data_IF_817040244570
#
_entry.id   IF_817040244570
#
_cell.length_a   1.000
_cell.length_b   1.000
_cell.length_c   1.000
_cell.angle_alpha   90.00
_cell.angle_beta   90.00
_cell.angle_gamma   90.00
#
_symmetry.space_group_name_H-M   'P 1'
#
loop_
_entity.id
_entity.type
_entity.pdbx_description
1 polymer ?
#
# COMPACT_ATOMS: atom_id res chain seq x y z
N UNK A 1 5.19 23.13 -16.54
CA UNK A 1 5.68 22.59 -17.48
C UNK A 1 6.96 22.85 -17.99
N UNK A 2 7.45 24.45 -18.16
CA UNK A 2 8.51 25.19 -18.72
C UNK A 2 9.89 25.57 -17.69
N UNK A 3 9.55 25.57 -16.25
CA UNK A 3 10.37 25.32 -14.98
C UNK A 3 11.03 24.26 -14.64
N UNK A 4 10.49 23.04 -14.93
CA UNK A 4 11.21 21.84 -14.47
C UNK A 4 12.22 21.82 -15.09
N UNK A 5 11.70 21.92 -16.64
CA UNK A 5 12.95 21.63 -17.64
C UNK A 5 14.34 22.58 -17.84
N UNK A 6 13.83 23.53 -17.41
CA UNK A 6 14.96 25.13 -17.00
C UNK A 6 15.58 24.96 -15.84
N UNK A 7 15.17 23.92 -14.61
CA UNK A 7 16.05 23.66 -13.63
C UNK A 7 16.41 22.49 -13.53
N UNK A 8 15.96 21.48 -14.36
CA UNK A 8 16.23 20.10 -14.73
C UNK A 8 17.81 20.25 -15.37
N UNK A 9 17.71 21.42 -16.56
CA UNK A 9 18.96 21.74 -17.37
C UNK A 9 19.98 22.37 -16.78
N UNK A 10 19.42 23.30 -15.80
CA UNK A 10 20.47 24.11 -14.66
C UNK A 10 21.41 23.38 -13.99
N UNK A 11 20.88 22.10 -13.55
CA UNK A 11 21.43 21.20 -13.01
C UNK A 11 22.45 20.25 -13.54
N UNK A 12 22.10 19.94 -14.55
CA UNK A 12 23.21 19.32 -15.76
C UNK A 12 24.33 20.01 -16.06
N UNK A 13 23.82 21.61 -16.53
CA UNK A 13 25.30 22.41 -16.92
C UNK A 13 26.18 22.82 -15.19
N UNK A 14 25.81 22.63 -13.88
CA UNK A 14 26.30 22.61 -12.96
C UNK A 14 26.85 21.38 -12.87
N UNK A 15 26.88 20.37 -13.17
CA UNK A 15 27.33 18.60 -13.13
C UNK A 15 26.91 18.10 -11.79
N UNK A 16 26.07 19.01 -11.46
CA UNK A 16 24.95 18.50 -9.84
C UNK A 16 23.86 16.96 -10.72
N UNK A 17 23.75 17.07 -11.74
CA UNK A 17 22.74 15.69 -12.40
C UNK A 17 23.35 15.31 -13.84
N UNK A 18 23.54 14.36 -13.77
CA UNK A 18 23.85 13.62 -14.77
C UNK A 18 22.56 13.98 -16.44
N UNK A 19 22.82 13.29 -17.32
CA UNK A 19 22.36 13.73 -18.37
C UNK A 19 20.71 12.31 -18.20
N UNK A 20 21.41 11.54 -17.81
CA UNK A 20 20.41 10.29 -17.99
C UNK A 20 19.74 10.17 -16.78
N UNK A 21 19.78 10.84 -15.49
CA UNK A 21 18.92 11.20 -14.59
C UNK A 21 17.82 12.11 -14.47
N UNK A 22 18.22 13.18 -15.68
CA UNK A 22 17.84 14.40 -15.64
C UNK A 22 16.39 13.67 -16.88
N UNK A 23 16.74 12.80 -17.64
CA UNK A 23 15.93 12.47 -18.81
C UNK A 23 14.59 11.36 -17.65
N UNK A 24 15.53 11.03 -16.40
CA UNK A 24 14.43 10.44 -15.53
C UNK A 24 13.68 10.86 -14.97
N UNK A 25 13.84 12.43 -15.05
CA UNK A 25 13.15 12.86 -13.97
C UNK A 25 11.86 13.83 -14.67
N UNK A 26 12.69 14.30 -16.04
CA UNK A 26 11.91 14.78 -17.03
C UNK A 26 10.52 14.04 -17.92
N UNK A 27 10.84 12.35 -17.67
CA UNK A 27 9.90 11.40 -18.22
C UNK A 27 8.99 10.83 -17.00
N UNK A 28 9.19 11.70 -15.98
CA UNK A 28 8.60 11.40 -14.71
C UNK A 28 9.02 9.55 -14.46
N UNK A 29 9.91 9.09 -14.83
CA UNK A 29 10.58 7.66 -14.58
C UNK A 29 11.00 7.42 -13.09
N UNK A 30 10.80 6.38 -11.98
CA UNK A 30 11.46 5.77 -11.23
C UNK A 30 12.84 6.42 -11.00
N UNK A 31 13.58 6.77 -10.34
CA UNK A 31 15.26 6.93 -10.13
C UNK A 31 15.51 5.67 -10.06
N UNK A 32 14.82 5.07 -8.94
CA UNK A 32 15.60 3.66 -8.26
C UNK A 32 14.11 3.27 -7.87
N UNK A 33 14.53 1.57 -8.38
CA UNK A 33 13.11 0.84 -7.84
C UNK A 33 14.07 -0.28 -6.81
N UNK A 34 13.47 -0.13 -5.49
CA UNK A 34 13.61 -1.04 -4.51
C UNK A 34 12.80 -2.30 -4.84
N UNK A 35 13.63 -3.51 -4.85
CA UNK A 35 13.19 -4.83 -5.26
C UNK A 35 12.41 -5.72 -3.90
N UNK A 36 12.69 -5.01 -2.75
CA UNK A 36 12.10 -5.66 -1.45
C UNK A 36 11.01 -4.29 -0.68
N UNK A 37 10.09 -4.91 -0.51
CA UNK A 37 9.18 -4.34 0.61
C UNK A 37 9.10 -4.75 1.39
N UNK A 38 9.29 -3.37 2.17
CA UNK A 38 9.04 -3.76 3.82
C UNK A 38 7.75 -3.18 4.43
N UNK A 39 7.18 -3.86 5.58
CA UNK A 39 5.88 -3.70 5.85
C UNK A 39 6.43 -3.50 7.88
N UNK A 40 5.28 -2.49 8.01
CA UNK A 40 5.44 -2.31 9.78
C UNK A 40 4.60 -3.13 9.89
N UNK A 41 4.75 -3.54 11.07
CA UNK A 41 3.58 -4.53 11.94
C UNK A 41 3.66 -3.90 13.70
N UNK A 42 2.16 -3.16 13.80
CA UNK A 42 2.24 -2.78 15.01
C UNK A 42 2.05 -3.73 16.20
N UNK A 43 3.29 -3.46 17.08
CA UNK A 43 3.31 -4.89 18.48
C UNK A 43 2.81 -4.37 19.41
N UNK A 44 2.29 -3.22 19.49
CA UNK A 44 1.58 -2.64 20.76
C UNK A 44 0.39 -3.93 20.89
N UNK A 45 -0.27 -3.79 22.53
CA UNK A 45 -1.17 -4.26 23.04
C UNK A 45 -2.10 -4.04 22.26
N UNK A 46 -3.23 -4.75 21.80
CA UNK A 46 -4.82 -4.90 21.09
C UNK A 46 -5.22 -3.37 20.92
N UNK A 47 -5.69 -3.60 22.23
CA UNK A 47 -6.25 -1.97 23.12
C UNK A 47 -6.14 -0.96 23.00
N UNK A 48 -4.34 -1.05 22.48
CA UNK A 48 -3.85 0.55 22.69
C UNK A 48 -3.34 0.83 21.12
N UNK A 49 -3.54 -0.25 20.21
CA UNK A 49 -3.16 0.01 18.27
C UNK A 49 -3.98 1.02 17.95
N UNK A 50 -3.30 2.19 17.15
CA UNK A 50 -3.84 3.15 16.74
C UNK A 50 -4.60 2.12 15.31
N UNK A 51 -5.57 2.77 15.35
CA UNK A 51 -6.79 2.41 13.79
C UNK A 51 -7.39 3.70 13.78
N UNK A 52 -7.68 3.41 11.88
CA UNK A 52 -7.73 4.63 11.43
C UNK A 52 -9.31 4.24 10.77
N UNK A 53 -10.03 5.33 10.77
CA UNK A 53 -11.22 5.88 10.69
C UNK A 53 -11.15 5.09 8.90
N UNK A 54 -12.53 4.65 8.67
CA UNK A 54 -13.16 4.48 7.12
C UNK A 54 -13.28 6.27 6.53
N UNK A 55 -13.28 6.13 4.73
CA UNK A 55 -13.15 7.57 4.65
C UNK A 55 -14.71 7.93 4.80
N UNK A 56 -14.62 9.40 4.86
CA UNK A 56 -15.92 10.46 5.38
C UNK A 56 -17.17 9.87 4.50
N UNK A 57 -16.61 9.54 2.68
CA UNK A 57 -17.55 9.09 1.82
C UNK A 57 -18.23 7.95 2.32
N UNK A 58 -17.45 6.90 2.78
CA UNK A 58 -17.50 5.50 2.82
C UNK A 58 -18.77 5.54 4.50
N UNK A 59 -18.21 6.39 5.18
CA UNK A 59 -19.06 6.57 6.53
C UNK A 59 -20.35 7.01 6.14
N UNK A 60 -20.56 8.05 5.42
CA UNK A 60 -21.83 8.84 5.06
C UNK A 60 -22.85 7.66 4.09
N UNK A 61 -22.34 6.88 3.79
CA UNK A 61 -23.06 5.91 3.02
C UNK A 61 -23.58 4.38 3.34
N UNK A 62 -23.25 4.45 4.73
CA UNK A 62 -23.24 3.29 5.88
C UNK A 62 -24.32 3.50 6.81
N UNK A 63 -24.94 2.53 7.54
CA UNK A 63 -26.03 2.12 8.03
C UNK A 63 -25.13 3.28 9.12
N UNK A 64 -26.77 4.14 9.93
CA UNK A 64 -26.06 4.99 11.01
C UNK A 64 -26.21 4.26 11.82
N UNK A 65 -26.51 2.58 12.36
CA UNK A 65 -26.40 2.25 13.88
C UNK A 65 -25.02 1.60 13.45
N UNK A 66 -24.08 1.31 12.20
CA UNK A 66 -23.08 0.50 11.97
C UNK A 66 -21.73 0.75 13.02
N UNK A 67 -21.30 -0.38 13.68
CA UNK A 67 -20.58 -0.20 14.60
C UNK A 67 -18.99 -0.57 13.96
N UNK A 68 -19.03 -1.00 12.40
CA UNK A 68 -18.02 -0.95 12.11
C UNK A 68 -17.11 0.27 10.86
N UNK A 69 -16.48 1.15 12.07
CA UNK A 69 -16.02 2.86 11.46
C UNK A 69 -14.65 2.37 10.81
N UNK A 70 -14.11 1.25 11.80
CA UNK A 70 -12.82 1.43 11.50
C UNK A 70 -12.31 0.68 10.00
N UNK A 71 -10.66 1.16 9.83
CA UNK A 71 -10.25 0.45 8.53
C UNK A 71 -10.02 -0.92 9.01
N UNK A 72 -9.45 -1.76 8.34
CA UNK A 72 -9.13 -3.35 9.03
C UNK A 72 -7.51 -3.03 8.04
N UNK A 73 -6.70 -3.60 8.86
CA UNK A 73 -5.69 -3.75 8.64
C UNK A 73 -5.40 -5.45 8.28
N UNK A 74 -3.78 -5.50 8.52
CA UNK A 74 -2.95 -6.88 8.60
C UNK A 74 -3.31 -7.43 9.53
N UNK A 75 -3.05 -7.15 10.82
CA UNK A 75 -3.68 -8.08 12.02
C UNK A 75 -5.21 -8.31 12.31
N UNK A 76 -5.75 -7.36 12.03
CA UNK A 76 -7.27 -8.43 11.88
C UNK A 76 -7.44 -9.05 10.91
N UNK A 77 -6.94 -9.28 9.69
CA UNK A 77 -6.78 -10.22 8.77
C UNK A 77 -6.27 -11.23 9.05
N UNK A 78 -4.91 -11.16 9.73
CA UNK A 78 -4.61 -12.70 10.33
C UNK A 78 -4.99 -13.06 11.95
N UNK A 79 -5.82 -12.36 12.36
CA UNK A 79 -6.90 -12.93 13.20
C UNK A 79 -8.00 -13.32 12.82
N UNK A 80 -8.39 -13.51 11.84
CA UNK A 80 -9.73 -14.14 10.69
C UNK A 80 -9.40 -15.01 10.20
N UNK A 81 -8.09 -14.78 9.87
CA UNK A 81 -7.59 -16.10 8.69
C UNK A 81 -8.27 -17.26 8.56
N UNK A 82 -8.80 -17.71 7.58
CA UNK A 82 -9.35 -19.28 7.43
C UNK A 82 -7.96 -20.39 8.28
N UNK A 83 -8.64 -21.42 8.91
CA UNK A 83 -8.25 -22.56 9.13
C UNK A 83 -7.31 -23.21 8.32
N UNK A 84 -7.33 -23.28 7.12
CA UNK A 84 -6.40 -23.76 6.76
C UNK A 84 -5.07 -23.08 5.55
N UNK A 85 -4.77 -21.50 6.71
CA UNK A 85 -3.73 -20.58 6.96
C UNK A 85 -3.48 -20.84 8.82
N UNK A 86 -4.23 -21.54 9.73
CA UNK A 86 -3.50 -21.36 10.75
C UNK A 86 -2.42 -21.79 10.90
N UNK A 87 -1.83 -22.70 9.97
CA UNK A 87 -0.06 -22.72 10.85
C UNK A 87 0.72 -22.30 10.08
N UNK A 88 0.57 -20.65 9.68
CA UNK A 88 1.16 -19.05 9.39
C UNK A 88 1.36 -18.80 10.65
N UNK A 89 2.74 -18.16 10.82
CA UNK A 89 3.02 -17.31 11.73
C UNK A 89 2.43 -15.88 10.70
N UNK A 90 2.24 -14.94 11.52
CA UNK A 90 2.12 -13.29 11.23
C UNK A 90 3.40 -12.83 10.10
N UNK A 91 4.06 -13.28 10.14
CA UNK A 91 5.17 -12.65 9.02
C UNK A 91 5.52 -13.40 7.77
N UNK A 92 5.04 -14.94 7.56
CA UNK A 92 4.51 -15.41 6.94
C UNK A 92 3.42 -14.78 6.21
N UNK A 93 2.46 -14.69 6.47
CA UNK A 93 1.49 -14.28 6.47
C UNK A 93 1.49 -12.98 5.73
N UNK A 94 1.79 -11.98 6.10
CA UNK A 94 2.27 -11.03 6.31
C UNK A 94 3.48 -10.72 4.42
N UNK A 95 3.92 -11.63 4.11
CA UNK A 95 4.83 -11.57 3.32
C UNK A 95 3.96 -12.05 2.21
N UNK A 96 3.58 -13.22 2.49
CA UNK A 96 2.43 -14.22 1.06
C UNK A 96 1.38 -13.61 0.77
N UNK A 97 0.92 -13.13 1.92
CA UNK A 97 -0.89 -12.85 1.69
C UNK A 97 -0.43 -11.03 1.58
N UNK A 98 -1.48 -10.11 0.39
CA UNK A 98 -2.27 -8.66 0.01
C UNK A 98 -3.39 -8.77 0.38
N UNK A 99 -3.91 -8.07 1.39
CA UNK A 99 -5.39 -7.75 1.60
C UNK A 99 -5.90 -7.06 0.49
N UNK A 100 -6.98 -7.23 -0.28
CA UNK A 100 -7.88 -6.22 -1.12
C UNK A 100 -8.89 -5.53 -0.11
N UNK A 101 -8.69 -4.24 0.45
CA UNK A 101 -10.02 -3.78 0.78
C UNK A 101 -10.41 -3.35 0.02
N UNK A 102 -12.08 -3.45 0.07
CA UNK A 102 -12.97 -2.86 -0.68
C UNK A 102 -13.43 -1.66 -0.96
N UNK A 103 -11.84 -0.90 -1.11
CA UNK A 103 -12.35 0.37 -1.02
C UNK A 103 -11.37 1.42 -2.33
N UNK A 104 -11.96 2.01 -3.12
CA UNK A 104 -12.68 2.26 -4.12
C UNK A 104 -10.88 2.66 -5.13
N UNK A 105 -10.92 2.06 -6.26
CA UNK A 105 -10.02 2.25 -7.38
C UNK A 105 -9.55 3.77 -7.39
N UNK A 106 -8.98 4.58 -6.77
CA UNK A 106 -8.22 5.54 -7.37
C UNK A 106 -7.11 4.71 -8.35
N UNK A 107 -7.47 5.72 -9.76
CA UNK A 107 -7.00 5.23 -11.10
C UNK A 107 -5.43 5.23 -10.96
N UNK A 108 -4.60 4.43 -10.38
CA UNK A 108 -3.41 3.97 -10.74
C UNK A 108 -2.71 2.78 -11.53
N UNK A 109 -4.03 2.62 -12.56
CA UNK A 109 -3.69 1.71 -13.84
C UNK A 109 -2.74 1.78 -14.63
N UNK A 110 -1.90 3.07 -14.75
CA UNK A 110 -0.90 3.49 -15.76
C UNK A 110 0.39 3.26 -15.15
N UNK A 111 0.98 2.67 -14.56
CA UNK A 111 2.43 2.80 -13.93
C UNK A 111 2.60 1.53 -13.50
N UNK A 112 1.86 -0.08 -13.37
CA UNK A 112 1.84 -0.97 -12.61
C UNK A 112 2.70 -2.04 -13.62
N UNK A 113 2.07 -1.97 -14.73
CA UNK A 113 2.55 -3.22 -15.91
C UNK A 113 3.55 -3.83 -16.32
N UNK A 114 4.71 -3.30 -15.52
CA UNK A 114 6.44 -3.74 -15.52
C UNK A 114 6.91 -3.60 -14.04
N UNK A 115 6.63 -4.43 -12.91
CA UNK A 115 6.77 -4.69 -11.71
C UNK A 115 6.34 -5.82 -11.17
N UNK A 116 7.33 -6.76 -11.79
CA UNK A 116 6.85 -7.80 -11.48
C UNK A 116 7.40 -7.76 -9.94
N UNK A 117 6.83 -7.93 -8.94
CA UNK A 117 7.25 -7.67 -7.50
C UNK A 117 8.25 -9.63 -7.45
N UNK A 118 9.25 -9.46 -6.93
CA UNK A 118 9.78 -10.67 -7.01
C UNK A 118 9.47 -11.51 -5.74
N UNK A 119 8.22 -11.62 -4.95
CA UNK A 119 7.60 -12.35 -4.62
C UNK A 119 6.08 -12.50 -4.90
N UNK A 120 5.24 -14.01 -5.25
CA UNK A 120 4.20 -13.51 -5.44
C UNK A 120 3.14 -13.72 -4.40
N UNK A 121 2.36 -12.90 -4.16
CA UNK A 121 2.12 -12.09 -3.51
C UNK A 121 0.75 -13.06 -3.47
N UNK A 122 0.07 -14.07 -2.62
CA UNK A 122 -1.71 -14.32 -3.07
C UNK A 122 -2.65 -13.27 -2.81
N UNK A 123 -3.36 -13.30 -3.47
CA UNK A 123 -4.84 -12.12 -3.11
C UNK A 123 -5.45 -13.24 -2.22
N UNK A 124 -6.49 -12.70 -1.19
CA UNK A 124 -6.82 -13.14 -0.14
C UNK A 124 -8.38 -12.48 -0.10
N UNK A 125 -9.65 -13.07 -0.85
CA UNK A 125 -10.45 -12.10 -0.42
C UNK A 125 -11.06 -13.01 0.27
N UNK A 126 -11.86 -12.65 1.78
CA UNK A 126 -12.54 -13.65 2.70
C UNK A 126 -13.65 -11.81 3.18
N UNK A 127 -14.98 -12.16 3.76
CA UNK A 127 -15.52 -11.47 4.54
C UNK A 127 -14.55 -11.76 6.05
N UNK A 128 -13.96 -10.57 6.71
CA UNK A 128 -13.76 -10.18 7.95
C UNK A 128 -14.88 -10.14 8.69
N UNK A 129 -15.22 -11.54 9.54
CA UNK A 129 -16.76 -10.96 10.45
C UNK A 129 -16.07 -9.86 11.37
N UNK A 130 -16.78 -8.56 11.59
CA UNK A 130 -16.57 -7.98 12.91
C UNK A 130 -17.11 -8.60 13.85
N UNK A 131 -15.50 -8.63 15.39
CA UNK A 131 -15.69 -9.39 16.43
C UNK A 131 -14.86 -8.19 17.13
N UNK A 132 -15.20 -7.56 17.86
CA UNK A 132 -15.12 -6.67 19.02
C UNK A 132 -15.82 -5.52 19.48
#
# INVERSE_FOLDING_TARGET
>A
MSTLLRDTLTEVKKGNLSVQEACYYLLGMPVSNANRTTLFVNTVEPEKRVSTLKSEDVLKTMDPDSTDILCRGLLDHYTNRPDCLEDLCLAEFATMYNYKGQEQRVNMTMIREKIETPTPTKSLSYRVTGSL
#
